data_IF_780546901095
#
_entry.id   IF_780546901095
#
_cell.length_a   1.000
_cell.length_b   1.000
_cell.length_c   1.000
_cell.angle_alpha   90.00
_cell.angle_beta   90.00
_cell.angle_gamma   90.00
#
_symmetry.space_group_name_H-M   'P 1'
#
loop_
_entity.id
_entity.type
_entity.pdbx_description
1 polymer ?
#
# COMPACT_ATOMS: atom_id res chain seq x y z
N UNK A 1 42.67 -8.09 7.44
CA UNK A 1 42.08 -7.53 6.07
C UNK A 1 40.72 -8.20 6.64
N UNK A 2 39.52 -7.53 6.87
CA UNK A 2 38.15 -7.70 7.50
C UNK A 2 37.51 -7.17 6.02
N UNK A 3 36.75 -8.26 5.47
CA UNK A 3 35.97 -7.78 4.34
C UNK A 3 34.78 -7.65 4.42
N UNK A 4 34.62 -6.05 3.97
CA UNK A 4 33.72 -5.54 4.35
C UNK A 4 32.49 -5.97 3.66
N UNK A 5 31.38 -6.94 4.36
CA UNK A 5 30.29 -7.27 4.27
C UNK A 5 29.42 -6.22 3.98
N UNK A 6 29.23 -5.77 2.56
CA UNK A 6 28.34 -5.23 1.85
C UNK A 6 27.01 -5.40 2.32
N UNK A 7 26.29 -4.44 3.59
CA UNK A 7 25.19 -4.93 3.91
C UNK A 7 23.86 -4.68 2.33
N UNK A 8 23.68 -5.52 1.61
CA UNK A 8 22.38 -5.78 0.72
C UNK A 8 21.20 -5.55 1.65
N UNK A 9 21.06 -3.62 1.45
CA UNK A 9 20.02 -3.19 2.22
C UNK A 9 18.79 -3.98 1.81
N UNK A 10 17.70 -4.97 1.79
CA UNK A 10 16.52 -5.70 1.35
C UNK A 10 15.52 -4.18 1.07
N UNK A 11 15.92 -3.09 0.50
CA UNK A 11 15.18 -2.28 -0.02
C UNK A 11 14.17 -2.46 -0.42
N UNK A 12 12.57 -2.50 -0.18
CA UNK A 12 11.66 -2.86 -0.98
C UNK A 12 11.57 -1.98 -2.66
N UNK A 13 12.34 -3.00 -3.26
CA UNK A 13 12.42 -3.20 -4.60
C UNK A 13 11.24 -2.10 -5.23
N UNK A 14 11.31 -1.02 -6.15
CA UNK A 14 10.40 0.12 -6.69
C UNK A 14 9.04 -0.61 -7.14
N UNK A 15 9.56 -1.86 -7.54
CA UNK A 15 7.35 -2.75 -7.78
C UNK A 15 6.96 -2.84 -6.94
N UNK A 16 7.72 -2.93 -5.55
CA UNK A 16 6.51 -2.88 -4.17
C UNK A 16 6.35 -1.93 -3.57
N UNK A 17 6.98 -0.70 -3.78
CA UNK A 17 6.40 1.15 -3.39
C UNK A 17 5.20 1.26 -4.18
N UNK A 18 5.14 0.82 -5.63
CA UNK A 18 4.81 0.91 -6.77
C UNK A 18 3.10 0.15 -6.32
N UNK A 19 3.10 -1.08 -6.12
CA UNK A 19 2.39 -2.08 -5.79
C UNK A 19 1.84 -1.52 -4.00
N UNK A 20 2.16 -1.28 -3.51
CA UNK A 20 1.87 -0.61 -2.39
C UNK A 20 1.16 1.11 -2.78
N UNK A 21 1.71 1.62 -3.61
CA UNK A 21 1.17 2.62 -3.81
C UNK A 21 -0.56 2.50 -4.63
N UNK A 22 -0.45 1.63 -5.45
CA UNK A 22 -1.63 1.24 -6.05
C UNK A 22 -2.79 0.84 -5.44
N UNK A 23 -2.42 -0.10 -4.17
CA UNK A 23 -2.90 -0.46 -3.34
C UNK A 23 -3.62 1.01 -2.41
N UNK A 24 -3.11 1.62 -2.13
CA UNK A 24 -3.70 2.81 -1.30
C UNK A 24 -4.75 3.63 -1.95
N UNK A 25 -4.78 3.51 -3.06
CA UNK A 25 -5.44 3.95 -4.03
C UNK A 25 -6.83 3.25 -4.39
N UNK A 26 -6.71 1.95 -5.06
CA UNK A 26 -7.73 1.38 -4.60
C UNK A 26 -9.27 1.78 -4.67
N UNK A 27 -9.28 2.34 -2.95
CA UNK A 27 -10.71 3.07 -3.28
C UNK A 27 -11.61 3.92 -4.20
N UNK A 28 -10.49 5.10 -4.41
CA UNK A 28 -10.22 5.77 -5.65
C UNK A 28 -10.73 5.65 -6.97
N UNK A 29 -9.84 4.77 -7.19
CA UNK A 29 -10.04 3.75 -8.21
C UNK A 29 -11.44 3.39 -8.01
N UNK A 30 -12.10 2.54 -7.24
CA UNK A 30 -13.61 1.83 -7.74
C UNK A 30 -14.34 3.13 -7.77
N UNK A 31 -14.25 4.32 -7.04
CA UNK A 31 -15.20 5.17 -7.31
C UNK A 31 -15.50 6.15 -8.48
N UNK A 32 -14.21 5.99 -9.14
CA UNK A 32 -13.96 6.32 -10.34
C UNK A 32 -14.77 5.29 -11.45
N UNK A 33 -14.62 4.14 -11.28
CA UNK A 33 -15.09 2.98 -12.00
C UNK A 33 -16.66 2.85 -11.71
N UNK A 34 -17.03 3.01 -10.58
CA UNK A 34 -18.80 2.94 -10.52
C UNK A 34 -19.08 4.41 -11.06
N UNK A 35 -18.58 5.18 -10.64
CA UNK A 35 -18.98 6.66 -11.41
C UNK A 35 -19.05 6.67 -13.14
N UNK A 36 -17.77 6.34 -13.79
CA UNK A 36 -18.00 6.32 -15.43
C UNK A 36 -19.08 5.20 -15.84
N UNK A 37 -18.76 3.67 -14.80
CA UNK A 37 -19.93 2.91 -15.07
C UNK A 37 -21.46 3.22 -15.24
N UNK A 38 -21.57 3.79 -14.45
CA UNK A 38 -22.85 4.55 -13.82
C UNK A 38 -23.24 5.36 -15.06
N UNK A 39 -22.64 6.49 -15.37
CA UNK A 39 -22.66 7.42 -16.82
C UNK A 39 -22.95 6.71 -18.07
N UNK A 40 -22.24 5.64 -17.91
CA UNK A 40 -21.96 4.84 -19.31
C UNK A 40 -22.45 4.00 -19.23
N UNK A 41 -23.83 3.55 -18.83
CA UNK A 41 -24.70 2.19 -18.65
C UNK A 41 -25.25 1.71 -19.90
N UNK A 42 -25.90 2.68 -20.61
CA UNK A 42 -26.47 2.84 -21.54
C UNK A 42 -25.64 2.25 -23.20
N UNK A 43 -24.40 1.84 -22.61
CA UNK A 43 -23.60 2.00 -23.79
C UNK A 43 -22.71 0.16 -23.56
N UNK A 44 -23.14 -0.09 -21.82
CA UNK A 44 -22.85 -1.82 -21.19
C UNK A 44 -23.56 -2.34 -21.97
N UNK A 45 -23.71 -2.81 -23.16
CA UNK A 45 -24.83 -3.89 -24.06
C UNK A 45 -23.76 -4.50 -25.43
N UNK A 46 -24.12 -5.94 -25.24
CA UNK A 46 -23.22 -6.59 -26.18
C UNK A 46 -23.89 -6.42 -27.87
N UNK A 47 -22.79 -5.17 -28.99
CA UNK A 47 -23.16 -4.56 -29.65
C UNK A 47 -22.39 -5.67 -30.67
N UNK A 48 -21.41 -7.01 -30.45
CA UNK A 48 -20.52 -7.63 -31.67
C UNK A 48 -19.31 -6.76 -31.48
N UNK A 49 -18.43 -7.60 -32.21
CA UNK A 49 -16.66 -7.14 -32.31
C UNK A 49 -16.53 -6.65 -33.63
N UNK A 50 -16.81 -5.40 -33.30
CA UNK A 50 -16.24 -4.19 -34.32
C UNK A 50 -15.30 -3.17 -34.19
N UNK A 51 -14.53 -2.55 -35.13
CA UNK A 51 -13.51 -1.56 -34.82
C UNK A 51 -14.42 -0.42 -33.90
N UNK A 52 -15.47 -0.14 -34.48
CA UNK A 52 -16.49 0.99 -33.95
C UNK A 52 -16.86 0.57 -32.76
N UNK A 53 -16.99 -0.75 -32.17
CA UNK A 53 -17.61 -1.03 -30.85
C UNK A 53 -16.47 -1.05 -30.00
N UNK A 54 -14.91 -1.37 -30.17
CA UNK A 54 -13.66 -1.02 -29.57
C UNK A 54 -13.51 0.74 -29.10
N UNK A 55 -13.70 1.41 -30.33
CA UNK A 55 -13.42 2.88 -29.82
C UNK A 55 -14.64 2.97 -28.85
N UNK A 56 -15.45 2.82 -29.22
CA UNK A 56 -17.03 3.30 -28.36
C UNK A 56 -16.88 2.72 -26.81
N UNK A 57 -16.33 1.65 -26.75
CA UNK A 57 -15.62 1.15 -25.33
C UNK A 57 -14.63 1.56 -24.73
N UNK A 58 -13.49 1.93 -25.55
CA UNK A 58 -12.18 2.96 -24.97
C UNK A 58 -12.36 4.31 -24.88
N UNK A 59 -13.26 5.00 -25.23
CA UNK A 59 -14.05 6.51 -24.90
C UNK A 59 -14.82 6.34 -23.86
N UNK A 60 -15.56 5.01 -23.81
CA UNK A 60 -16.82 5.18 -22.32
C UNK A 60 -16.00 4.55 -21.16
N UNK A 61 -15.44 3.38 -21.27
CA UNK A 61 -14.99 2.66 -20.46
C UNK A 61 -13.20 2.23 -20.09
N UNK A 62 -12.47 3.18 -21.07
CA UNK A 62 -10.93 3.26 -20.90
C UNK A 62 -10.52 3.09 -19.65
N UNK A 63 -10.78 4.29 -19.06
CA UNK A 63 -10.25 4.95 -18.14
C UNK A 63 -10.58 3.88 -16.71
N UNK A 64 -11.81 3.26 -16.66
CA UNK A 64 -12.29 2.28 -15.37
C UNK A 64 -11.57 1.10 -15.54
N UNK A 65 -11.72 0.56 -17.04
CA UNK A 65 -10.77 -0.59 -17.28
C UNK A 65 -9.41 -0.72 -17.26
N UNK A 66 -8.65 0.84 -17.50
CA UNK A 66 -7.43 0.79 -16.93
C UNK A 66 -7.29 0.22 -15.38
N UNK A 67 -8.09 1.68 -14.28
CA UNK A 67 -7.69 1.40 -12.69
C UNK A 67 -8.24 0.22 -12.49
N UNK A 68 -9.26 -1.02 -12.73
CA UNK A 68 -9.40 -2.45 -12.58
C UNK A 68 -8.24 -3.05 -12.91
N UNK A 69 -7.76 -3.23 -13.97
CA UNK A 69 -6.18 -3.82 -14.63
C UNK A 69 -5.46 -3.41 -13.48
N UNK A 70 -5.19 -2.55 -13.41
CA UNK A 70 -4.13 -1.83 -11.92
C UNK A 70 -4.17 -2.09 -11.00
N UNK A 71 -5.20 -2.12 -10.42
CA UNK A 71 -6.08 -2.42 -8.71
C UNK A 71 -5.78 -4.07 -8.76
N UNK A 72 -6.07 -5.37 -9.75
CA UNK A 72 -5.93 -6.08 -9.84
C UNK A 72 -3.97 -6.65 -9.54
N UNK A 73 -3.87 -5.76 -10.39
CA UNK A 73 -2.29 -5.78 -10.51
C UNK A 73 -1.76 -5.89 -9.09
N UNK A 74 -2.07 -4.49 -8.43
CA UNK A 74 -1.73 -3.96 -7.05
C UNK A 74 -1.96 -5.22 -6.13
N UNK A 75 -3.24 -5.56 -6.00
CA UNK A 75 -3.86 -6.17 -4.74
C UNK A 75 -3.39 -8.05 -5.21
N UNK A 76 -2.86 -8.11 -6.26
CA UNK A 76 -2.11 -9.52 -6.61
C UNK A 76 -0.70 -9.65 -6.14
N UNK A 77 0.23 -8.37 -6.28
CA UNK A 77 1.23 -7.75 -5.97
C UNK A 77 1.69 -7.62 -4.61
N UNK A 78 0.42 -7.47 -3.55
CA UNK A 78 0.40 -6.80 -2.43
C UNK A 78 0.30 -8.23 -1.44
N UNK A 79 0.08 -9.40 -2.24
CA UNK A 79 -0.52 -10.26 -1.40
C UNK A 79 0.93 -11.64 -2.08
N UNK A 80 1.35 -10.96 -2.47
CA UNK A 80 3.15 -11.91 -3.15
C UNK A 80 3.51 -11.13 -1.88
N UNK A 81 3.77 -10.17 -1.96
CA UNK A 81 4.49 -9.63 -0.85
C UNK A 81 4.49 -9.45 0.42
N UNK A 82 3.58 -9.35 1.31
CA UNK A 82 2.82 -10.11 2.56
C UNK A 82 3.27 -11.43 2.68
N UNK A 83 2.94 -12.39 1.82
CA UNK A 83 3.20 -13.70 1.76
C UNK A 83 4.84 -13.97 1.86
N UNK A 84 5.78 -13.09 1.05
CA UNK A 84 6.86 -13.50 1.62
C UNK A 84 7.60 -12.70 2.54
N UNK A 85 6.73 -11.79 2.78
CA UNK A 85 7.03 -10.51 4.38
C UNK A 85 7.14 -11.73 5.50
N UNK A 86 5.84 -12.97 5.17
CA UNK A 86 5.55 -13.86 6.24
C UNK A 86 6.41 -14.77 6.38
N UNK A 87 7.07 -15.30 5.35
CA UNK A 87 8.24 -16.03 5.30
C UNK A 87 9.49 -15.46 6.21
N UNK A 88 9.89 -14.56 5.51
CA UNK A 88 11.18 -14.10 5.95
C UNK A 88 11.17 -13.50 6.84
N UNK A 89 10.38 -13.16 7.83
CA UNK A 89 10.21 -12.69 8.65
C UNK A 89 10.45 -13.70 10.22
N UNK A 90 10.84 -15.07 9.87
CA UNK A 90 11.50 -16.13 10.45
C UNK A 90 13.02 -16.27 10.62
N UNK A 91 13.65 -15.46 9.99
CA UNK A 91 14.97 -14.85 9.57
C UNK A 91 15.03 -13.59 10.42
N UNK A 92 14.35 -13.26 10.81
CA UNK A 92 14.43 -12.06 11.62
C UNK A 92 14.94 -11.93 13.01
N UNK A 93 15.01 -10.71 13.46
CA UNK A 93 15.37 -10.88 15.00
C UNK A 93 14.79 -10.82 16.07
N UNK A 94 14.76 -11.17 17.38
CA UNK A 94 13.51 -10.78 18.34
C UNK A 94 14.21 -9.61 19.38
N UNK A 95 13.42 -9.01 19.42
CA UNK A 95 13.60 -7.70 20.07
C UNK A 95 12.20 -7.10 21.27
N UNK A 96 12.78 -6.79 22.26
CA UNK A 96 11.73 -6.18 23.46
C UNK A 96 11.37 -4.53 23.15
N UNK A 97 10.32 -4.57 23.21
CA UNK A 97 9.47 -3.21 22.65
C UNK A 97 9.35 -2.34 23.64
N UNK A 98 10.13 -1.14 23.74
CA UNK A 98 9.81 -0.29 25.17
C UNK A 98 9.34 1.01 25.31
N UNK A 99 8.32 1.12 23.83
CA UNK A 99 7.74 2.22 23.92
C UNK A 99 6.48 1.62 22.59
N UNK A 100 5.30 2.29 22.55
CA UNK A 100 4.27 1.87 21.14
C UNK A 100 3.57 3.11 21.38
N UNK A 101 3.42 3.44 19.91
CA UNK A 101 2.67 4.72 19.18
C UNK A 101 1.91 4.01 18.33
N UNK A 102 0.71 3.87 18.36
CA UNK A 102 -0.60 3.66 17.47
C UNK A 102 -0.02 4.76 16.04
N UNK A 103 -0.37 4.43 14.97
CA UNK A 103 -0.34 5.40 13.73
C UNK A 103 -1.22 4.88 12.65
N UNK A 104 -2.23 4.03 13.27
CA UNK A 104 -3.49 3.87 12.42
C UNK A 104 -4.35 4.62 11.96
N UNK A 105 -4.29 6.20 13.22
CA UNK A 105 -5.38 6.95 12.76
C UNK A 105 -4.68 8.09 11.66
N UNK A 106 -3.64 7.95 11.48
CA UNK A 106 -3.18 8.99 10.18
C UNK A 106 -3.81 8.34 8.82
N UNK A 107 -4.68 7.07 9.05
CA UNK A 107 -5.03 6.71 7.70
C UNK A 107 -6.71 7.54 7.25
N UNK A 108 -7.11 7.66 8.19
CA UNK A 108 -8.65 8.43 7.80
C UNK A 108 -8.30 9.78 8.06
N UNK A 109 -7.27 10.71 7.94
CA UNK A 109 -6.60 11.99 7.65
C UNK A 109 -6.38 11.85 5.90
N UNK A 110 -5.84 10.85 5.52
CA UNK A 110 -5.47 10.56 4.13
C UNK A 110 -6.61 10.17 3.28
N UNK A 111 -7.80 9.41 3.59
CA UNK A 111 -9.02 9.42 3.12
C UNK A 111 -9.46 10.49 3.11
N UNK A 112 -9.39 11.89 3.61
CA UNK A 112 -10.40 12.71 3.50
C UNK A 112 -10.00 13.89 3.05
N UNK A 113 -8.36 13.36 3.02
CA UNK A 113 -7.62 14.77 2.18
C UNK A 113 -7.79 14.93 0.78
N UNK A 114 -7.20 13.41 0.56
CA UNK A 114 -7.12 12.99 -1.03
C UNK A 114 -7.95 11.74 -1.63
N UNK A 115 -8.99 11.42 -1.21
CA UNK A 115 -10.17 10.97 -1.55
C UNK A 115 -11.22 11.61 -1.94
N UNK A 116 -11.86 12.49 -0.79
CA UNK A 116 -13.07 13.45 -0.57
C UNK A 116 -13.47 14.60 -1.93
N UNK A 117 -12.08 14.57 -2.68
CA UNK A 117 -12.16 15.97 -3.30
C UNK A 117 -12.68 15.07 -4.47
N UNK A 118 -12.09 13.99 -4.83
CA UNK A 118 -12.16 13.20 -6.40
C UNK A 118 -13.65 12.77 -6.33
N UNK A 119 -14.48 12.42 -5.26
CA UNK A 119 -15.80 12.10 -5.21
C UNK A 119 -16.75 13.02 -5.99
N UNK A 120 -16.33 14.45 -6.27
CA UNK A 120 -17.06 15.43 -6.52
C UNK A 120 -16.58 16.11 -7.99
N UNK A 121 -15.44 15.35 -8.27
CA UNK A 121 -14.64 15.79 -9.71
C UNK A 121 -15.33 14.96 -10.48
N UNK A 122 -15.68 15.50 -11.65
CA UNK A 122 -15.99 14.74 -13.50
C UNK A 122 -15.13 14.39 -13.85
N UNK A 123 -14.89 13.67 -14.81
CA UNK A 123 -13.89 12.49 -15.89
C UNK A 123 -14.34 11.64 -17.15
N UNK A 124 -14.91 13.25 -17.23
CA UNK A 124 -16.19 13.07 -18.62
C UNK A 124 -15.08 13.93 -19.94
N UNK A 125 -14.02 14.56 -19.80
CA UNK A 125 -13.27 14.87 -20.82
C UNK A 125 -11.57 14.56 -20.30
N UNK A 126 -11.27 14.34 -22.07
CA UNK A 126 -9.99 13.28 -21.93
C UNK A 126 -9.00 14.87 -21.57
N UNK A 127 -8.91 15.87 -21.04
CA UNK A 127 -8.37 16.70 -20.21
C UNK A 127 -8.48 16.54 -18.70
N UNK A 128 -9.53 16.31 -18.10
CA UNK A 128 -9.64 15.75 -16.98
C UNK A 128 -9.27 14.39 -16.75
N UNK A 129 -9.07 13.43 -17.40
CA UNK A 129 -8.38 12.36 -17.37
C UNK A 129 -6.73 12.43 -17.04
N UNK A 130 -5.95 13.08 -17.79
CA UNK A 130 -5.13 13.41 -18.28
C UNK A 130 -4.43 14.38 -17.09
N UNK A 131 -5.26 15.71 -16.41
CA UNK A 131 -5.27 16.21 -15.17
C UNK A 131 -5.05 14.99 -13.94
N UNK A 132 -5.95 13.84 -13.64
CA UNK A 132 -5.66 13.19 -13.14
C UNK A 132 -4.77 12.16 -12.97
N UNK A 133 -4.12 11.75 -14.09
CA UNK A 133 -2.95 10.57 -14.63
C UNK A 133 -1.63 11.79 -13.80
N UNK A 134 -1.44 12.89 -13.72
CA UNK A 134 -0.36 14.03 -14.08
C UNK A 134 -0.25 13.95 -12.76
N UNK A 135 -1.54 14.45 -11.85
CA UNK A 135 -1.87 14.28 -10.32
C UNK A 135 -1.45 13.25 -9.36
N UNK A 136 -1.56 12.15 -9.71
CA UNK A 136 -1.48 10.56 -9.36
C UNK A 136 -0.10 10.25 -9.50
N UNK A 137 0.43 10.82 -10.99
CA UNK A 137 2.32 10.84 -10.74
C UNK A 137 3.33 11.37 -9.73
N UNK A 138 2.84 13.06 -9.89
CA UNK A 138 3.03 13.82 -8.68
C UNK A 138 2.91 12.79 -7.47
N UNK A 139 1.77 12.16 -7.23
CA UNK A 139 1.73 11.76 -5.34
C UNK A 139 2.41 10.89 -5.43
N UNK A 140 2.67 9.60 -6.30
CA UNK A 140 3.81 8.73 -6.53
C UNK A 140 5.07 9.28 -6.13
N UNK A 141 5.27 10.37 -6.88
CA UNK A 141 7.04 10.34 -6.65
C UNK A 141 6.58 11.21 -5.43
N UNK A 142 6.38 12.04 -4.85
CA UNK A 142 5.61 11.89 -3.31
C UNK A 142 6.03 10.84 -2.42
N UNK A 143 4.97 9.96 -2.93
CA UNK A 143 5.08 8.86 -1.82
C UNK A 143 6.29 7.87 -1.93
N UNK A 144 7.11 7.74 -2.74
CA UNK A 144 8.11 6.66 -3.07
C UNK A 144 9.61 7.57 -2.30
N UNK A 145 9.66 8.81 -2.23
CA UNK A 145 10.25 9.66 -1.23
C UNK A 145 10.13 9.60 -0.14
N UNK A 146 8.92 9.37 0.79
CA UNK A 146 8.47 9.60 1.91
C UNK A 146 8.05 8.47 2.74
N UNK A 147 8.34 8.09 3.84
CA UNK A 147 8.25 7.28 4.71
C UNK A 147 5.98 6.35 4.78
N UNK A 148 5.58 7.21 3.60
CA UNK A 148 4.23 7.12 3.61
C UNK A 148 3.76 6.32 2.85
N UNK A 149 4.52 5.54 2.90
CA UNK A 149 4.47 3.57 2.80
C UNK A 149 3.55 3.30 3.99
N UNK A 150 2.83 3.81 4.58
CA UNK A 150 2.37 3.41 6.15
C UNK A 150 0.73 3.71 6.62
N UNK A 151 0.47 4.18 5.18
CA UNK A 151 -1.03 4.66 5.59
C UNK A 151 -1.85 4.06 4.21
N UNK A 152 -1.77 2.86 4.41
CA UNK A 152 -2.67 1.89 3.35
C UNK A 152 -3.82 1.96 3.42
N UNK A 153 -5.27 2.52 3.68
CA UNK A 153 -6.53 1.62 4.37
C UNK A 153 -7.00 0.43 3.84
N UNK A 154 -6.57 0.05 3.03
CA UNK A 154 -6.53 -1.21 2.82
C UNK A 154 -5.85 -2.47 3.19
N UNK A 155 -4.37 -2.06 3.70
CA UNK A 155 -3.71 -2.80 4.32
C UNK A 155 -4.24 -2.53 6.02
N UNK A 156 -4.93 -1.48 6.62
CA UNK A 156 -4.97 -1.28 7.56
C UNK A 156 -6.37 -2.31 7.80
N UNK A 157 -6.67 -2.59 7.09
CA UNK A 157 -7.81 -3.55 7.14
C UNK A 157 -7.23 -4.77 8.33
N UNK A 158 -6.24 -5.17 7.58
CA UNK A 158 -5.31 -6.98 8.33
C UNK A 158 -4.17 -6.29 8.81
N UNK A 159 -3.46 -5.27 8.60
CA UNK A 159 -1.83 -4.97 9.57
C UNK A 159 -2.63 -3.60 10.52
N UNK A 160 -2.14 -3.45 11.42
CA UNK A 160 -1.83 -2.58 12.47
C UNK A 160 -0.51 -1.98 11.97
N UNK A 161 -0.22 -0.12 11.95
CA UNK A 161 0.63 0.57 11.92
C UNK A 161 1.16 1.09 13.13
N UNK A 162 2.70 0.46 13.47
CA UNK A 162 2.85 1.51 15.05
C UNK A 162 4.46 2.13 14.82
N UNK A 163 4.47 2.85 15.28
CA UNK A 163 6.11 3.47 15.78
C UNK A 163 6.30 2.83 16.52
N UNK A 164 7.52 2.08 17.07
CA UNK A 164 8.17 1.92 18.02
C UNK A 164 9.57 1.81 18.59
N UNK A 165 9.79 1.97 19.72
CA UNK A 165 10.87 1.94 20.32
C UNK A 165 11.18 0.18 21.26
N UNK A 166 12.62 0.28 20.46
CA UNK A 166 13.03 -1.40 20.77
C UNK A 166 14.34 -1.51 20.66
N UNK A 167 14.88 -2.40 22.21
CA UNK A 167 15.97 -2.51 22.03
C UNK A 167 16.68 -3.57 21.59
N UNK A 168 18.32 -3.53 21.07
CA UNK A 168 18.80 -4.26 20.25
C UNK A 168 20.17 -4.47 21.13
N UNK A 169 20.74 -5.93 21.47
CA UNK A 169 21.59 -5.53 21.95
C UNK A 169 22.19 -4.54 23.13
N UNK A 170 21.55 -3.90 23.90
CA UNK A 170 21.67 -2.33 24.61
C UNK A 170 21.65 -1.45 23.75
N UNK A 171 21.53 -1.30 22.75
CA UNK A 171 21.27 -0.04 21.51
C UNK A 171 19.68 0.30 21.34
N UNK A 172 18.65 1.26 22.22
CA UNK A 172 17.92 1.85 21.60
C UNK A 172 17.63 2.37 20.37
N UNK A 173 16.81 1.91 19.39
CA UNK A 173 16.43 1.76 18.25
C UNK A 173 14.98 2.21 18.03
N UNK A 174 14.67 3.33 17.59
CA UNK A 174 13.28 3.34 16.79
C UNK A 174 12.67 3.05 15.26
N UNK A 175 11.51 2.70 15.13
CA UNK A 175 11.63 1.99 13.74
C UNK A 175 9.84 2.23 13.31
N UNK A 176 9.29 2.02 12.55
CA UNK A 176 7.91 1.86 11.60
C UNK A 176 7.36 0.30 11.70
N UNK A 177 6.57 -0.02 12.27
CA UNK A 177 6.51 -1.47 12.01
C UNK A 177 5.26 -1.70 11.79
N UNK A 178 4.87 -2.68 10.60
CA UNK A 178 4.14 -3.66 10.29
C UNK A 178 3.80 -4.48 10.89
N UNK A 179 2.51 -4.77 11.63
CA UNK A 179 1.90 -6.45 12.27
C UNK A 179 0.65 -6.46 11.67
N UNK A 180 0.54 -8.08 11.93
CA UNK A 180 -0.64 -8.64 11.80
C UNK A 180 -1.57 -8.38 12.82
N UNK A 181 -1.18 -8.00 14.20
CA UNK A 181 -1.59 -8.05 15.31
C UNK A 181 -2.62 -6.78 15.38
N UNK A 182 -3.87 -6.29 16.14
CA UNK A 182 -4.18 -4.95 16.40
C UNK A 182 -3.73 -4.52 17.27
N UNK A 183 -3.01 -4.92 18.53
CA UNK A 183 -2.12 -4.15 19.40
C UNK A 183 -0.95 -5.28 19.88
N UNK A 184 -0.23 -4.40 20.16
CA UNK A 184 1.33 -4.56 20.51
C UNK A 184 1.76 -3.78 21.84
N UNK A 185 1.97 -4.73 23.17
CA UNK A 185 2.40 -3.76 24.41
C UNK A 185 3.62 -3.41 24.35
N UNK A 186 4.00 -2.98 25.48
CA UNK A 186 5.06 -2.49 26.19
C UNK A 186 5.49 -4.00 26.60
N UNK A 187 6.75 -4.26 26.57
CA UNK A 187 7.72 -5.46 27.37
C UNK A 187 7.22 -6.58 26.73
N UNK A 188 6.90 -6.55 25.50
CA UNK A 188 6.49 -7.42 24.25
C UNK A 188 7.65 -8.07 23.82
N UNK A 189 8.24 -9.06 23.67
CA UNK A 189 8.96 -9.50 22.68
C UNK A 189 8.38 -10.09 21.85
N UNK A 190 8.61 -9.28 20.29
CA UNK A 190 8.14 -9.30 18.90
C UNK A 190 9.61 -9.67 18.00
N UNK A 191 9.27 -10.39 17.18
CA UNK A 191 10.38 -10.74 16.46
C UNK A 191 10.07 -9.73 15.06
N UNK A 192 11.00 -9.12 14.40
CA UNK A 192 10.82 -7.92 13.60
C UNK A 192 12.02 -8.60 12.40
N UNK A 193 11.49 -7.83 10.98
CA UNK A 193 12.46 -8.18 9.92
C UNK A 193 12.48 -6.96 9.31
N UNK A 194 13.21 -6.40 8.94
CA UNK A 194 14.41 -5.04 8.46
C UNK A 194 13.83 -5.16 6.88
N UNK A 195 12.73 -4.15 6.27
CA UNK A 195 12.06 -4.29 4.80
C UNK A 195 12.23 -2.91 4.61
N UNK A 196 12.94 -1.79 4.81
CA UNK A 196 13.77 -1.00 4.58
C UNK A 196 13.98 0.25 5.79
N UNK A 197 14.54 1.19 5.48
CA UNK A 197 15.33 2.14 6.50
C UNK A 197 14.33 2.35 7.50
N UNK A 198 14.40 2.35 8.78
CA UNK A 198 13.77 1.94 9.85
C UNK A 198 11.92 1.41 9.69
N UNK A 199 12.13 0.55 8.71
CA UNK A 199 10.85 0.13 8.18
C UNK A 199 10.80 -1.46 8.68
N UNK A 200 9.96 -1.61 9.24
CA UNK A 200 10.20 -3.50 10.13
C UNK A 200 8.91 -3.95 9.59
N UNK A 201 8.79 -5.66 9.28
CA UNK A 201 7.79 -6.58 9.29
C UNK A 201 7.76 -7.29 10.72
N UNK A 202 6.63 -7.56 11.40
CA UNK A 202 6.82 -7.70 12.63
C UNK A 202 5.56 -8.87 12.63
N UNK A 203 6.04 -10.34 13.53
CA UNK A 203 4.74 -11.71 14.09
C UNK A 203 5.06 -10.96 15.67
N UNK A 204 4.11 -10.92 16.28
CA UNK A 204 4.03 -11.84 17.74
C UNK A 204 4.39 -12.99 17.87
N UNK A 205 5.42 -13.13 19.13
CA UNK A 205 5.74 -14.62 19.45
C UNK A 205 4.64 -14.95 19.77
N UNK A 206 4.01 -16.00 19.70
CA UNK A 206 2.64 -16.67 20.56
C UNK A 206 3.97 -17.83 21.26
N UNK A 207 3.61 -17.94 23.08
CA UNK A 207 4.43 -18.34 23.47
C UNK A 207 4.47 -19.86 23.68
N UNK A 208 3.96 -20.31 22.87
CA UNK A 208 3.60 -21.86 22.91
C UNK A 208 4.64 -22.66 22.00
N UNK A 209 5.81 -21.94 21.25
CA UNK A 209 6.72 -22.79 20.63
C UNK A 209 8.22 -22.67 21.31
N UNK A 210 8.01 -23.32 22.40
CA UNK A 210 9.36 -23.77 23.27
C UNK A 210 9.82 -24.92 22.92
#
# INVERSE_FOLDING_TARGET
MASDKENNFNELHGVAQFVLFVTSYIPLFVLICLKQISKNIDYLNWGGVSWLSFFTFLQKFGLSTFFILISLFGLWGCIRIFANLKKDVNNGENVVVTDVKNKNNESIGYIATYIVPFLFQNFDTWYECIALLFLLIIIYRIYINSNLLLINPLLSFKYSIFEIEFDIKGKKRNGLVIVESKFIQEDTTIKIYEIGPKLYYAIKRNPQNL
#
